data_IF_902840797838
#
_entry.id   IF_902840797838
#
_cell.length_a   1.000
_cell.length_b   1.000
_cell.length_c   1.000
_cell.angle_alpha   90.00
_cell.angle_beta   90.00
_cell.angle_gamma   90.00
#
_symmetry.space_group_name_H-M   'P 1'
#
loop_
_entity.id
_entity.type
_entity.pdbx_description
1 polymer ?
#
# COMPACT_ATOMS: atom_id res chain seq x y z
N UNK A 1 -34.92 -30.20 1.73
CA UNK A 1 -34.81 -29.22 0.79
C UNK A 1 -33.79 -28.69 0.25
N UNK A 2 -33.38 -29.42 -0.79
CA UNK A 2 -32.01 -28.66 -1.28
C UNK A 2 -31.79 -27.37 -1.17
N UNK A 3 -31.81 -26.42 -1.01
CA UNK A 3 -31.99 -25.23 -0.98
C UNK A 3 -31.60 -25.09 0.84
N UNK A 4 -32.14 -25.19 1.71
CA UNK A 4 -31.73 -25.72 3.04
C UNK A 4 -30.31 -25.93 3.05
N UNK A 5 -30.24 -26.99 2.47
CA UNK A 5 -28.80 -27.68 2.41
C UNK A 5 -27.94 -26.94 1.59
N UNK A 6 -27.98 -26.20 0.40
CA UNK A 6 -27.16 -24.97 0.32
C UNK A 6 -26.82 -23.77 0.60
N UNK A 7 -27.51 -23.50 1.29
CA UNK A 7 -27.80 -22.47 2.67
C UNK A 7 -27.21 -22.61 3.24
N UNK A 8 -27.00 -23.85 4.31
CA UNK A 8 -26.19 -24.44 5.30
C UNK A 8 -24.40 -24.24 4.46
N UNK A 9 -24.25 -25.19 3.46
CA UNK A 9 -23.24 -25.17 3.21
C UNK A 9 -22.67 -24.13 2.43
N UNK A 10 -23.38 -23.12 1.70
CA UNK A 10 -22.62 -21.79 1.43
C UNK A 10 -22.39 -21.40 3.13
N UNK A 11 -23.23 -20.88 3.86
CA UNK A 11 -23.23 -19.91 5.42
C UNK A 11 -21.92 -20.57 5.94
N UNK A 12 -21.46 -21.76 6.26
CA UNK A 12 -20.44 -22.56 6.54
C UNK A 12 -19.13 -21.93 5.58
N UNK A 13 -19.10 -21.77 4.31
CA UNK A 13 -17.97 -21.25 3.31
C UNK A 13 -17.80 -19.81 3.86
N UNK A 14 -18.97 -19.23 4.21
CA UNK A 14 -18.49 -17.78 4.21
C UNK A 14 -18.18 -17.51 5.79
N UNK A 15 -17.32 -18.20 6.52
CA UNK A 15 -16.82 -17.93 7.22
C UNK A 15 -15.34 -17.02 7.17
N UNK A 16 -15.56 -16.32 8.34
CA UNK A 16 -14.49 -15.10 8.32
C UNK A 16 -15.11 -13.64 8.98
N UNK A 17 -14.17 -12.83 8.62
CA UNK A 17 -14.45 -11.25 8.78
C UNK A 17 -14.49 -10.52 7.20
N UNK A 18 -14.86 -9.14 7.15
CA UNK A 18 -14.08 -8.09 6.36
C UNK A 18 -14.29 -8.67 4.73
N UNK A 19 -13.18 -8.14 4.16
CA UNK A 19 -13.09 -8.42 2.26
C UNK A 19 -12.92 -9.68 2.13
N UNK A 20 -12.37 -10.43 2.84
CA UNK A 20 -12.28 -12.00 2.37
C UNK A 20 -14.08 -12.46 2.67
N UNK A 21 -14.77 -12.33 3.51
CA UNK A 21 -16.21 -13.20 3.45
C UNK A 21 -16.78 -12.36 2.24
N UNK A 22 -16.71 -11.31 1.80
CA UNK A 22 -17.05 -10.22 0.35
C UNK A 22 -16.98 -11.05 -0.47
N UNK A 23 -15.57 -11.46 -0.63
CA UNK A 23 -15.08 -11.79 -1.93
C UNK A 23 -15.62 -13.66 -1.90
N UNK A 24 -15.53 -14.15 -0.63
CA UNK A 24 -15.98 -15.70 -1.11
C UNK A 24 -17.71 -15.53 -1.29
N UNK A 25 -18.22 -14.68 -1.07
CA UNK A 25 -19.73 -14.11 -1.14
C UNK A 25 -20.12 -14.20 -2.64
N UNK A 26 -19.57 -13.26 -3.28
CA UNK A 26 -19.38 -13.04 -4.61
C UNK A 26 -19.05 -13.97 -5.65
N UNK A 27 -18.22 -14.82 -5.39
CA UNK A 27 -17.52 -16.39 -5.66
C UNK A 27 -18.33 -17.37 -5.97
N UNK A 28 -19.42 -17.45 -4.55
CA UNK A 28 -20.29 -18.24 -4.10
C UNK A 28 -21.23 -17.89 -5.09
N UNK A 29 -21.48 -16.97 -5.05
CA UNK A 29 -22.64 -16.26 -6.09
C UNK A 29 -22.65 -16.75 -7.75
N UNK A 30 -21.22 -16.36 -8.56
CA UNK A 30 -20.88 -16.41 -9.49
C UNK A 30 -21.22 -18.19 -10.39
N UNK A 31 -20.17 -18.64 -8.81
CA UNK A 31 -20.89 -20.42 -8.70
C UNK A 31 -22.10 -20.97 -8.95
N UNK A 32 -22.90 -20.56 -8.16
CA UNK A 32 -24.64 -20.56 -7.88
C UNK A 32 -24.88 -19.99 -9.49
N UNK A 33 -24.72 -19.21 -9.86
CA UNK A 33 -24.88 -18.74 -11.03
C UNK A 33 -25.07 -19.57 -12.47
N UNK A 34 -23.57 -20.35 -12.33
CA UNK A 34 -22.93 -21.50 -13.57
C UNK A 34 -23.96 -22.31 -13.19
N UNK A 35 -24.43 -23.20 -11.67
CA UNK A 35 -25.33 -24.08 -11.62
C UNK A 35 -26.84 -23.76 -12.00
N UNK A 36 -26.92 -22.23 -12.01
CA UNK A 36 -28.57 -22.27 -12.72
C UNK A 36 -28.62 -22.15 -14.21
N UNK A 37 -27.57 -21.74 -14.58
CA UNK A 37 -27.28 -21.67 -16.47
C UNK A 37 -27.40 -23.47 -16.75
N UNK A 38 -27.09 -24.26 -15.87
CA UNK A 38 -26.39 -25.46 -16.64
C UNK A 38 -27.21 -26.84 -16.13
N UNK A 39 -27.92 -26.67 -15.02
CA UNK A 39 -28.85 -27.59 -14.17
C UNK A 39 -29.92 -26.98 -13.85
N UNK A 40 -30.26 -25.87 -14.21
CA UNK A 40 -32.01 -24.99 -13.64
C UNK A 40 -32.18 -25.37 -12.14
N UNK A 41 -30.79 -25.07 -11.35
CA UNK A 41 -30.90 -24.24 -10.06
C UNK A 41 -31.76 -23.67 -9.47
N UNK A 42 -32.53 -23.42 -8.39
CA UNK A 42 -33.37 -22.79 -7.68
C UNK A 42 -32.62 -20.95 -7.83
N UNK A 43 -33.05 -19.78 -7.14
CA UNK A 43 -32.68 -18.79 -6.75
C UNK A 43 -31.30 -18.88 -5.76
N UNK A 44 -30.51 -18.05 -5.62
CA UNK A 44 -29.36 -18.20 -4.99
C UNK A 44 -29.91 -18.10 -3.21
N UNK A 45 -29.52 -19.08 -3.05
CA UNK A 45 -30.10 -19.28 -1.43
C UNK A 45 -30.04 -18.13 -0.22
N UNK A 46 -29.12 -17.14 -0.29
CA UNK A 46 -28.06 -16.14 0.77
C UNK A 46 -28.50 -15.06 0.42
N UNK A 47 -29.49 -14.47 1.29
CA UNK A 47 -29.15 -12.86 1.05
C UNK A 47 -28.06 -12.22 1.60
N UNK A 48 -27.93 -11.26 0.13
CA UNK A 48 -26.73 -10.02 0.87
C UNK A 48 -27.01 -9.60 1.86
N UNK A 49 -27.87 -9.14 2.60
CA UNK A 49 -28.37 -8.41 3.89
C UNK A 49 -27.11 -8.72 4.67
N UNK A 50 -26.34 -7.94 5.12
CA UNK A 50 -25.37 -7.67 6.15
C UNK A 50 -24.08 -7.59 5.56
N UNK A 51 -23.84 -7.62 4.46
CA UNK A 51 -22.68 -7.79 3.32
C UNK A 51 -22.39 -6.27 3.06
N UNK A 52 -22.51 -5.50 4.13
CA UNK A 52 -21.56 -4.22 3.81
C UNK A 52 -20.52 -4.24 3.09
N UNK A 53 -20.39 -4.24 1.53
CA UNK A 53 -19.35 -3.80 0.69
C UNK A 53 -19.14 -2.65 0.91
N UNK A 54 -18.34 -1.95 2.13
CA UNK A 54 -17.63 -1.26 2.03
C UNK A 54 -16.45 -0.70 0.96
N UNK A 55 -17.25 -0.51 -0.26
CA UNK A 55 -16.30 0.07 -1.49
C UNK A 55 -15.77 1.31 -0.43
N UNK A 56 -14.71 1.25 -0.26
CA UNK A 56 -14.07 2.72 0.64
C UNK A 56 -14.40 3.34 -0.55
N UNK A 57 -15.06 4.90 -0.44
CA UNK A 57 -15.48 5.89 -1.09
C UNK A 57 -13.59 6.60 -1.26
N UNK A 58 -12.85 6.12 -2.05
CA UNK A 58 -11.59 6.34 -2.63
C UNK A 58 -12.11 8.00 -2.37
N UNK A 59 -11.72 8.98 -1.50
CA UNK A 59 -11.55 10.46 -1.68
C UNK A 59 -10.54 10.38 -2.39
N UNK A 60 -10.49 11.80 -3.42
CA UNK A 60 -9.18 12.14 -3.82
C UNK A 60 -8.90 13.15 -3.12
N UNK A 61 -7.65 12.92 -2.49
CA UNK A 61 -6.99 14.38 -2.21
C UNK A 61 -6.33 15.04 -3.03
N UNK A 62 -7.28 16.42 -2.91
CA UNK A 62 -6.92 17.63 -3.98
C UNK A 62 -5.15 18.16 -3.23
N UNK A 63 -4.47 18.75 -4.40
CA UNK A 63 -3.02 19.41 -4.04
C UNK A 63 -3.15 20.22 -2.88
N UNK A 64 -4.49 21.24 -2.71
CA UNK A 64 -4.40 21.58 -1.89
C UNK A 64 -4.64 21.13 -0.55
N UNK A 65 -5.26 20.01 -0.72
CA UNK A 65 -5.68 19.38 1.15
C UNK A 65 -4.18 18.67 1.33
N UNK A 66 -3.35 18.56 0.49
CA UNK A 66 -2.07 17.33 0.48
C UNK A 66 -1.05 18.78 1.45
N UNK A 67 -0.95 19.65 0.41
CA UNK A 67 -0.15 21.18 0.91
C UNK A 67 -0.76 21.12 2.23
N UNK A 68 -1.91 21.04 2.68
CA UNK A 68 -2.57 21.57 3.77
C UNK A 68 -2.33 20.34 5.08
N UNK A 69 -1.85 19.97 4.82
CA UNK A 69 -1.34 18.03 5.41
C UNK A 69 0.04 18.43 5.63
N UNK A 70 0.47 18.56 4.82
CA UNK A 70 1.98 18.59 4.78
C UNK A 70 2.37 19.78 5.73
N UNK A 71 2.25 20.74 5.42
CA UNK A 71 2.29 22.01 6.71
C UNK A 71 1.97 21.53 8.63
N UNK A 72 0.70 20.90 8.36
CA UNK A 72 0.01 20.63 9.82
C UNK A 72 1.42 19.31 10.07
N UNK A 73 1.67 18.28 9.14
CA UNK A 73 2.89 17.82 9.82
C UNK A 73 4.14 18.52 10.30
N UNK A 74 4.86 19.50 9.39
CA UNK A 74 5.80 20.19 9.65
C UNK A 74 5.76 20.85 11.26
N UNK A 75 4.13 21.10 11.57
CA UNK A 75 4.31 21.84 13.14
C UNK A 75 4.00 21.02 13.93
N UNK A 76 4.24 19.48 13.49
CA UNK A 76 3.21 18.80 14.81
C UNK A 76 4.82 18.41 15.84
N UNK A 77 4.37 18.64 16.95
CA UNK A 77 5.46 18.58 17.89
C UNK A 77 4.86 17.11 18.50
N UNK A 78 5.58 16.00 18.84
CA UNK A 78 5.07 14.93 19.33
C UNK A 78 6.42 14.42 19.96
N UNK A 79 6.42 14.43 20.87
CA UNK A 79 7.45 13.91 21.85
C UNK A 79 8.70 12.01 21.41
N UNK A 80 7.85 11.64 20.34
CA UNK A 80 8.38 10.55 20.19
C UNK A 80 8.84 10.93 18.43
N UNK A 81 8.49 11.91 18.09
CA UNK A 81 9.40 12.22 16.32
C UNK A 81 10.26 13.28 16.49
N UNK A 82 11.47 13.08 16.26
CA UNK A 82 12.61 13.97 15.66
C UNK A 82 11.99 14.92 14.57
N UNK A 83 12.55 15.96 14.70
CA UNK A 83 12.68 16.98 13.44
C UNK A 83 12.80 16.25 11.92
N UNK A 84 14.02 15.09 12.16
CA UNK A 84 14.69 14.14 10.94
C UNK A 84 13.01 13.42 10.13
N UNK A 85 12.73 12.98 11.37
CA UNK A 85 11.21 11.73 11.21
C UNK A 85 10.51 12.54 10.38
N UNK A 86 10.07 13.76 10.89
CA UNK A 86 9.34 14.44 10.50
C UNK A 86 9.71 15.04 8.83
N UNK A 87 10.59 14.62 8.87
CA UNK A 87 11.05 15.56 7.24
C UNK A 87 11.30 14.17 6.79
N UNK A 88 11.64 13.35 7.08
CA UNK A 88 11.47 11.84 6.17
C UNK A 88 10.15 11.19 5.93
N UNK A 89 8.65 11.73 7.29
CA UNK A 89 7.64 11.25 6.47
C UNK A 89 6.88 12.60 5.20
N UNK A 90 7.58 13.11 5.21
CA UNK A 90 7.19 14.20 4.67
C UNK A 90 7.63 13.87 3.23
N UNK A 91 8.15 13.42 2.90
CA UNK A 91 9.00 13.04 1.55
C UNK A 91 8.03 11.72 1.30
N UNK A 92 8.00 10.94 2.27
CA UNK A 92 7.03 9.46 2.57
C UNK A 92 5.88 10.12 1.79
N UNK A 93 4.97 10.66 2.45
CA UNK A 93 4.22 11.24 1.84
C UNK A 93 4.04 11.79 0.76
N UNK A 94 5.02 12.77 -0.11
CA UNK A 94 4.94 13.23 -1.10
C UNK A 94 5.44 12.34 -2.14
N UNK A 95 6.13 11.54 -2.29
CA UNK A 95 6.42 10.03 -3.00
C UNK A 95 4.92 9.53 -3.49
N UNK A 96 4.21 8.96 -2.01
CA UNK A 96 2.90 8.43 -2.12
C UNK A 96 1.99 9.10 -2.91
N UNK A 97 1.32 10.42 -2.73
CA UNK A 97 1.54 11.48 -3.69
C UNK A 97 1.10 11.70 -4.91
N UNK A 98 2.29 11.85 -4.85
CA UNK A 98 2.92 12.12 -6.32
C UNK A 98 3.12 11.18 -7.79
N UNK A 99 3.31 9.74 -6.92
CA UNK A 99 3.62 8.81 -7.46
C UNK A 99 2.97 7.72 -7.97
N UNK A 100 1.90 7.71 -6.94
CA UNK A 100 0.94 6.54 -6.58
C UNK A 100 1.50 5.48 -6.00
N UNK A 101 2.40 5.08 -5.34
CA UNK A 101 3.43 3.96 -4.95
C UNK A 101 2.09 3.76 -3.53
N UNK A 102 2.61 2.20 -3.69
CA UNK A 102 2.04 1.90 -2.11
C UNK A 102 2.83 1.90 -1.27
N UNK A 103 2.29 2.14 -0.17
CA UNK A 103 3.26 2.84 1.26
C UNK A 103 3.98 1.42 1.57
N UNK A 104 3.98 0.23 1.36
CA UNK A 104 4.70 -0.90 1.33
C UNK A 104 5.51 -0.61 0.56
N UNK A 105 6.04 -0.29 -0.82
CA UNK A 105 6.84 -0.16 -1.78
C UNK A 105 7.93 0.93 -1.49
N UNK A 106 6.94 2.06 -0.98
CA UNK A 106 7.79 3.14 -0.38
C UNK A 106 8.87 2.60 0.92
N UNK A 107 8.22 1.98 1.83
CA UNK A 107 8.92 2.04 2.90
C UNK A 107 9.88 0.62 3.13
N UNK A 108 9.79 -0.20 2.18
CA UNK A 108 10.43 -1.09 1.14
C UNK A 108 11.66 -0.85 0.53
N UNK A 109 11.77 0.04 0.19
CA UNK A 109 12.63 0.44 -0.23
C UNK A 109 14.09 1.01 0.09
N UNK A 110 15.34 0.46 -0.81
CA UNK A 110 16.50 0.43 -0.43
C UNK A 110 17.18 1.42 -0.82
N UNK A 111 18.80 1.95 -0.16
CA UNK A 111 19.63 3.12 -1.11
C UNK A 111 19.55 2.56 -1.97
N UNK A 112 19.94 1.57 -2.53
CA UNK A 112 20.44 0.80 -3.68
C UNK A 112 19.36 1.17 -4.66
N UNK A 113 18.24 1.55 -4.84
CA UNK A 113 16.91 1.04 -5.44
C UNK A 113 16.75 2.89 -5.86
N UNK A 114 17.42 3.83 -5.22
CA UNK A 114 17.49 5.17 -5.99
C UNK A 114 18.54 5.52 -7.04
N UNK A 115 18.37 5.85 -8.18
CA UNK A 115 19.43 5.72 -9.11
C UNK A 115 19.79 7.30 -9.63
N UNK A 116 20.98 7.55 -9.69
CA UNK A 116 21.62 8.69 -10.28
C UNK A 116 22.36 9.17 -8.87
N UNK A 117 23.15 10.08 -9.27
CA UNK A 117 23.32 11.24 -8.19
C UNK A 117 22.18 12.06 -7.41
N UNK A 118 21.62 12.39 -8.66
CA UNK A 118 20.48 13.40 -8.08
C UNK A 118 19.25 12.65 -7.77
N UNK A 119 19.33 11.43 -7.49
CA UNK A 119 18.27 10.71 -7.07
C UNK A 119 17.12 10.77 -8.54
N UNK A 120 17.22 10.87 -9.77
CA UNK A 120 16.35 11.18 -10.72
C UNK A 120 15.35 9.27 -10.80
N UNK A 121 15.65 8.54 -10.18
CA UNK A 121 14.90 7.73 -10.59
C UNK A 121 14.66 6.24 -9.28
N UNK A 122 13.49 5.65 -9.53
CA UNK A 122 13.62 4.72 -8.23
C UNK A 122 12.98 3.22 -8.98
N UNK A 123 14.02 2.39 -8.21
CA UNK A 123 13.61 0.89 -9.04
C UNK A 123 12.69 0.27 -7.89
N UNK A 124 11.25 -0.16 -8.40
CA UNK A 124 10.39 -0.99 -7.31
C UNK A 124 10.66 -2.19 -7.81
N UNK A 125 11.28 -3.11 -6.77
CA UNK A 125 11.22 -4.52 -6.96
C UNK A 125 11.45 -5.27 -5.64
N UNK A 126 11.29 -6.42 -5.67
CA UNK A 126 10.59 -7.70 -4.74
C UNK A 126 12.49 -8.05 -4.07
N UNK A 127 12.21 -7.92 -2.37
CA UNK A 127 13.30 -8.29 -1.90
C UNK A 127 13.31 -9.66 -1.32
N UNK A 128 14.02 -10.78 -1.58
CA UNK A 128 14.45 -11.78 -0.80
C UNK A 128 14.89 -11.70 0.21
N UNK A 129 14.56 -11.54 2.20
CA UNK A 129 15.58 -11.50 2.86
C UNK A 129 14.93 -12.82 3.88
N UNK A 130 15.72 -13.38 4.19
CA UNK A 130 16.33 -14.68 5.09
C UNK A 130 14.97 -14.76 6.22
N UNK A 131 14.43 -13.33 6.80
CA UNK A 131 13.47 -12.97 7.81
C UNK A 131 12.47 -12.33 7.35
N UNK A 132 12.57 -11.55 6.04
CA UNK A 132 11.15 -10.76 5.58
C UNK A 132 11.12 -10.72 3.67
N UNK A 133 10.14 -11.95 3.40
CA UNK A 133 9.56 -11.63 1.87
C UNK A 133 9.25 -10.70 1.73
N UNK A 134 9.56 -9.31 0.91
CA UNK A 134 8.58 -8.37 0.25
C UNK A 134 8.50 -8.49 -1.31
N UNK A 135 7.03 -9.12 -1.17
CA UNK A 135 6.62 -9.40 -2.47
C UNK A 135 5.82 -8.65 -3.01
N UNK A 136 6.10 -8.24 -4.18
CA UNK A 136 5.17 -6.85 -5.02
C UNK A 136 3.79 -7.99 -4.97
N UNK A 137 2.86 -7.35 -5.04
CA UNK A 137 1.57 -7.98 -5.24
C UNK A 137 1.17 -8.40 -6.54
N UNK A 138 2.04 -8.19 -7.63
CA UNK A 138 1.91 -9.11 -9.11
C UNK A 138 3.58 -8.56 -9.79
N UNK A 139 3.67 -9.63 -10.36
CA UNK A 139 4.94 -9.64 -11.04
C UNK A 139 5.09 -8.07 -12.04
N UNK A 140 4.39 -7.85 -12.93
CA UNK A 140 4.27 -7.18 -13.43
C UNK A 140 4.50 -5.44 -12.55
N UNK A 141 4.51 -5.87 -11.23
CA UNK A 141 4.81 -4.09 -10.39
C UNK A 141 6.24 -4.19 -10.42
N UNK A 142 7.14 -4.83 -10.61
CA UNK A 142 8.60 -4.96 -10.95
C UNK A 142 8.63 -3.09 -11.79
N UNK A 143 9.34 -2.25 -11.21
CA UNK A 143 9.26 -0.65 -12.09
C UNK A 143 9.93 -0.25 -12.01
N UNK A 144 10.84 0.82 -12.40
CA UNK A 144 11.47 1.77 -12.39
C UNK A 144 10.60 3.42 -12.94
N UNK A 145 10.33 4.07 -11.84
CA UNK A 145 9.68 5.26 -11.64
C UNK A 145 10.68 6.69 -11.87
N UNK A 146 10.78 7.74 -13.39
CA UNK A 146 10.94 8.60 -12.88
C UNK A 146 11.10 9.96 -12.06
N UNK A 147 11.28 9.60 -10.89
CA UNK A 147 11.02 10.73 -9.97
C UNK A 147 11.07 12.33 -10.34
N UNK A 148 12.46 12.56 -10.86
CA UNK A 148 12.38 14.05 -11.22
C UNK A 148 11.21 14.33 -12.26
N UNK A 149 10.42 13.50 -13.09
CA UNK A 149 9.21 14.23 -13.81
C UNK A 149 7.65 13.97 -12.50
N UNK A 150 7.89 13.35 -11.47
CA UNK A 150 6.69 13.21 -10.54
C UNK A 150 6.71 14.27 -9.58
N UNK A 151 7.89 14.73 -9.24
CA UNK A 151 8.41 15.86 -8.40
C UNK A 151 8.20 17.36 -8.67
N UNK A 152 7.65 18.15 -7.98
CA UNK A 152 8.18 19.39 -9.00
C UNK A 152 9.78 19.71 -8.11
N UNK A 153 10.16 20.77 -8.17
CA UNK A 153 11.79 21.06 -8.35
C UNK A 153 12.20 21.04 -6.71
N UNK A 154 11.27 21.96 -5.95
CA UNK A 154 11.44 21.61 -4.39
C UNK A 154 11.52 20.44 -3.76
N UNK A 155 10.04 19.84 -4.03
CA UNK A 155 10.28 18.28 -3.40
C UNK A 155 11.23 17.23 -3.96
N UNK A 156 11.67 17.87 -5.11
CA UNK A 156 12.76 16.75 -5.72
C UNK A 156 14.57 17.16 -4.81
N UNK A 157 14.59 18.47 -4.65
CA UNK A 157 15.47 18.80 -3.98
C UNK A 157 15.18 18.45 -2.48
N UNK A 158 14.24 18.24 -1.88
CA UNK A 158 14.28 17.69 -0.51
C UNK A 158 14.67 16.25 -0.77
N UNK A 159 14.20 15.51 -1.42
CA UNK A 159 14.72 13.79 -1.80
C UNK A 159 15.37 13.56 -1.97
N UNK A 160 16.29 14.53 -3.18
CA UNK A 160 17.75 14.32 -3.22
C UNK A 160 18.71 14.51 -2.19
N UNK A 161 18.33 15.81 -1.36
CA UNK A 161 19.36 15.88 -0.74
C UNK A 161 18.78 14.80 0.67
N UNK A 162 18.00 14.51 0.83
CA UNK A 162 17.65 13.06 1.73
C UNK A 162 18.36 12.02 1.32
N UNK A 163 17.96 11.74 0.44
CA UNK A 163 19.07 10.41 -0.15
C UNK A 163 20.33 10.65 -0.05
N UNK A 164 21.11 11.42 -0.36
CA UNK A 164 22.57 11.92 -0.23
C UNK A 164 23.12 11.85 1.12
N UNK A 165 22.28 12.13 2.31
CA UNK A 165 22.99 12.08 3.53
C UNK A 165 22.88 10.52 3.94
N UNK A 166 21.45 10.01 3.16
CA UNK A 166 21.33 8.19 3.75
C UNK A 166 22.32 7.59 3.10
N UNK A 167 22.98 8.08 1.86
CA UNK A 167 24.09 7.23 0.94
C UNK A 167 25.54 7.64 2.04
N UNK A 168 25.52 8.05 2.36
CA UNK A 168 26.99 8.95 3.28
C UNK A 168 26.92 8.20 4.48
N UNK A 169 25.82 8.19 5.30
CA UNK A 169 25.95 7.38 6.81
C UNK A 169 25.23 5.70 6.80
N UNK A 170 25.13 5.31 5.56
CA UNK A 170 24.39 3.98 5.48
C UNK A 170 24.77 3.07 4.14
N UNK A 171 25.04 1.81 4.18
CA UNK A 171 25.19 0.60 3.54
C UNK A 171 24.22 0.50 2.34
N UNK A 172 24.21 0.53 0.95
CA UNK A 172 23.30 0.73 0.28
C UNK A 172 22.10 -0.53 0.06
N UNK A 173 22.20 -1.57 0.85
CA UNK A 173 21.68 -2.65 1.01
C UNK A 173 20.09 -2.03 2.33
N UNK A 174 20.65 -0.97 3.14
CA UNK A 174 19.71 -0.80 4.51
C UNK A 174 18.53 0.13 3.54
N UNK A 175 17.32 0.43 4.54
CA UNK A 175 15.84 0.87 3.92
C UNK A 175 16.39 2.46 4.03
N UNK A 176 15.97 2.83 2.90
CA UNK A 176 16.29 4.29 2.73
C UNK A 176 15.41 5.09 3.80
N UNK A 177 14.17 4.42 4.37
CA UNK A 177 13.52 5.36 5.24
C UNK A 177 13.63 4.75 6.31
N UNK A 178 14.09 5.17 7.54
CA UNK A 178 13.94 4.17 8.94
C UNK A 178 13.60 5.92 10.10
N UNK A 179 13.15 5.14 11.14
CA UNK A 179 13.18 6.82 12.36
C UNK A 179 14.35 6.65 12.88
N UNK A 180 14.70 7.97 13.83
CA UNK A 180 15.61 8.43 13.67
C UNK A 180 16.52 7.06 14.62
N UNK A 181 17.50 6.98 14.55
CA UNK A 181 18.60 6.16 15.18
C UNK A 181 17.70 4.62 15.15
N UNK A 182 17.15 4.09 13.76
CA UNK A 182 16.98 2.66 13.31
C UNK A 182 17.20 2.69 12.17
N UNK A 183 17.61 1.66 11.90
CA UNK A 183 18.35 0.52 10.88
C UNK A 183 16.64 -0.39 10.32
N UNK A 184 16.21 -0.36 11.08
CA UNK A 184 14.89 -1.49 10.78
C UNK A 184 13.86 -0.38 10.10
N UNK A 185 13.33 -1.40 9.08
CA UNK A 185 12.12 -1.39 8.36
C UNK A 185 10.59 -0.54 9.02
N UNK A 186 10.52 0.73 8.05
CA UNK A 186 9.29 1.31 9.38
C UNK A 186 7.98 -0.14 9.09
N UNK A 187 7.05 -0.21 9.84
CA UNK A 187 5.86 -1.34 9.50
C UNK A 187 4.58 -0.19 9.45
N UNK A 188 3.96 0.03 8.54
CA UNK A 188 2.82 0.89 8.56
C UNK A 188 1.91 -0.14 9.64
N UNK A 189 1.04 0.78 10.35
CA UNK A 189 0.41 0.20 11.15
C UNK A 189 -1.13 -0.19 9.96
N UNK A 190 -1.30 -1.61 10.36
CA UNK A 190 -2.83 -2.40 9.91
C UNK A 190 -3.49 -1.81 10.79
#
# INVERSE_FOLDING_TARGET
NLNNYLETIYSRMLTGVGKSRSQKFDLLKRFHQFQQMLFNAESFPLSGAGLRVHSPKAEIISGKTFQYLLSQLSQYKHSSYTAHDLEMLSIVYTIAFRTGMRINEILGMRIKDVEGVKASSIWIRPYLSKNQQHFLKTDSAERNLNVQISLNEEEHLKFQKYCKTRRLSYSPNQYLFTMWNSTERIKPYM
#
